data_IF_013494985101
#
_entry.id   IF_013494985101
#
_cell.length_a   1.000
_cell.length_b   1.000
_cell.length_c   1.000
_cell.angle_alpha   90.00
_cell.angle_beta   90.00
_cell.angle_gamma   90.00
#
_symmetry.space_group_name_H-M   'P 1'
#
loop_
_entity.id
_entity.type
_entity.pdbx_description
1 polymer ?
#
# COMPACT_ATOMS: atom_id res chain seq x y z
N UNK A 1 15.28 -39.03 -22.08
CA UNK A 1 15.55 -39.87 -21.14
C UNK A 1 15.34 -39.67 -20.22
N UNK A 2 14.77 -39.65 -18.82
CA UNK A 2 14.51 -39.42 -17.55
C UNK A 2 14.26 -37.70 -17.42
N UNK A 3 13.18 -37.63 -16.60
CA UNK A 3 12.28 -36.93 -16.25
C UNK A 3 12.96 -36.56 -14.31
N UNK A 4 13.23 -36.00 -14.10
CA UNK A 4 13.21 -35.41 -12.88
C UNK A 4 12.58 -34.28 -11.90
N UNK A 5 11.47 -34.10 -11.92
CA UNK A 5 10.65 -32.76 -10.97
C UNK A 5 9.45 -33.55 -10.45
N UNK A 6 9.82 -34.28 -9.30
CA UNK A 6 8.91 -34.29 -8.12
C UNK A 6 9.21 -33.48 -6.87
N UNK A 7 8.62 -32.73 -7.22
CA UNK A 7 8.62 -31.06 -6.23
C UNK A 7 7.93 -32.02 -4.72
N UNK A 8 8.19 -32.47 -4.03
CA UNK A 8 7.48 -32.87 -3.43
C UNK A 8 6.55 -31.23 -2.43
N UNK A 9 5.57 -31.34 -2.31
CA UNK A 9 4.21 -30.56 -2.19
C UNK A 9 4.74 -30.46 -0.28
N UNK A 10 5.80 -29.22 -0.10
CA UNK A 10 6.07 -29.29 1.66
C UNK A 10 4.66 -28.76 2.31
N UNK A 11 3.80 -29.00 3.42
CA UNK A 11 3.36 -29.08 4.00
C UNK A 11 3.01 -27.39 4.63
N UNK A 12 2.09 -26.55 4.51
CA UNK A 12 1.74 -25.33 4.81
C UNK A 12 1.79 -25.41 6.49
N UNK A 13 3.42 -25.35 7.31
CA UNK A 13 3.56 -24.69 8.35
C UNK A 13 2.73 -23.37 8.81
N UNK A 14 1.36 -24.23 9.82
CA UNK A 14 0.57 -23.00 10.01
C UNK A 14 1.19 -22.58 11.83
N UNK A 15 1.76 -21.18 11.78
CA UNK A 15 2.48 -21.08 13.17
C UNK A 15 1.22 -19.95 14.18
N UNK A 16 0.67 -20.59 14.60
CA UNK A 16 -0.61 -19.70 15.33
C UNK A 16 0.48 -19.04 16.80
N UNK A 17 0.54 -17.74 16.33
CA UNK A 17 1.45 -16.98 17.76
C UNK A 17 0.26 -16.69 18.24
N UNK A 18 0.55 -17.04 19.94
CA UNK A 18 -0.60 -17.09 21.26
C UNK A 18 -1.20 -15.49 21.51
N UNK A 19 -2.00 -15.40 21.24
CA UNK A 19 -2.84 -13.88 21.21
C UNK A 19 -2.75 -13.28 22.84
N UNK A 20 -1.68 -12.40 22.64
CA UNK A 20 -1.54 -11.63 24.01
C UNK A 20 -2.01 -10.32 23.68
N UNK A 21 -3.32 -10.23 23.47
CA UNK A 21 -4.01 -9.43 23.62
C UNK A 21 -4.99 -9.43 24.58
N UNK A 22 -5.52 -8.66 25.59
CA UNK A 22 -6.58 -8.31 26.66
C UNK A 22 -7.74 -9.57 26.45
N UNK A 23 -7.58 -10.24 27.16
CA UNK A 23 -8.98 -10.88 27.79
C UNK A 23 -9.96 -9.15 28.55
N UNK A 24 -11.31 -8.99 27.77
CA UNK A 24 -12.43 -8.37 28.58
C UNK A 24 -13.39 -9.71 28.18
N UNK A 25 -14.09 -9.98 29.17
CA UNK A 25 -15.23 -10.83 29.41
C UNK A 25 -15.77 -12.08 28.92
N UNK A 26 -15.71 -13.17 29.25
CA UNK A 26 -15.73 -14.33 28.73
C UNK A 26 -17.61 -14.29 28.62
N UNK A 27 -17.81 -14.77 27.67
CA UNK A 27 -18.69 -15.53 27.01
C UNK A 27 -18.63 -16.78 26.29
N UNK A 28 -18.41 -18.14 26.57
CA UNK A 28 -18.33 -19.02 25.84
C UNK A 28 -19.78 -18.87 25.05
N UNK A 29 -19.40 -19.09 23.84
CA UNK A 29 -20.09 -19.24 22.75
C UNK A 29 -19.79 -20.68 22.11
N UNK A 30 -20.73 -21.52 22.14
CA UNK A 30 -20.89 -23.09 21.93
C UNK A 30 -20.51 -23.03 20.37
N UNK A 31 -19.34 -24.17 20.35
CA UNK A 31 -18.88 -23.64 18.60
C UNK A 31 -19.56 -24.58 17.52
N UNK A 32 -20.60 -23.43 17.16
CA UNK A 32 -21.51 -23.55 15.90
C UNK A 32 -20.28 -22.74 15.35
N UNK A 33 -19.74 -22.76 13.90
CA UNK A 33 -19.21 -22.44 13.02
C UNK A 33 -20.52 -21.48 12.19
N UNK A 34 -20.12 -19.65 12.17
CA UNK A 34 -21.04 -19.04 11.44
C UNK A 34 -21.53 -19.76 10.44
N UNK A 35 -23.00 -19.55 10.00
CA UNK A 35 -23.82 -19.97 8.30
C UNK A 35 -22.42 -19.21 7.34
N UNK A 36 -22.35 -18.15 7.82
CA UNK A 36 -21.50 -17.56 6.37
C UNK A 36 -20.22 -17.90 6.40
N UNK A 37 -19.58 -18.88 7.11
CA UNK A 37 -18.09 -19.39 7.38
C UNK A 37 -18.16 -20.64 5.87
N UNK A 38 -19.04 -21.55 6.53
CA UNK A 38 -19.75 -22.79 5.52
C UNK A 38 -19.60 -22.36 4.09
N UNK A 39 -20.44 -20.92 3.96
CA UNK A 39 -20.76 -20.74 2.92
C UNK A 39 -19.50 -20.11 1.87
N UNK A 40 -18.44 -19.53 2.40
CA UNK A 40 -17.54 -18.89 2.38
C UNK A 40 -16.46 -20.06 1.59
N UNK A 41 -16.47 -21.14 2.48
CA UNK A 41 -15.56 -22.02 2.35
C UNK A 41 -16.12 -22.69 0.73
N UNK A 42 -17.39 -23.68 0.44
CA UNK A 42 -17.98 -23.42 -0.65
C UNK A 42 -18.10 -22.88 -1.75
N UNK A 43 -18.13 -21.42 -1.41
CA UNK A 43 -17.89 -20.30 -2.75
C UNK A 43 -16.58 -20.51 -3.04
N UNK A 44 -15.07 -20.37 -1.96
CA UNK A 44 -13.87 -20.60 -2.46
C UNK A 44 -13.53 -22.23 -3.38
N UNK A 45 -14.45 -23.00 -3.06
CA UNK A 45 -14.17 -24.16 -3.79
C UNK A 45 -14.26 -24.06 -5.32
N UNK A 46 -15.90 -23.56 -5.61
CA UNK A 46 -16.42 -23.36 -6.74
C UNK A 46 -15.39 -21.90 -7.48
N UNK A 47 -15.19 -20.98 -6.97
CA UNK A 47 -14.07 -20.38 -7.69
C UNK A 47 -13.14 -20.92 -8.10
N UNK A 48 -12.18 -21.74 -7.71
CA UNK A 48 -10.76 -22.47 -7.84
C UNK A 48 -10.89 -23.57 -8.93
N UNK A 49 -12.02 -24.59 -8.56
CA UNK A 49 -12.14 -25.27 -9.23
C UNK A 49 -13.14 -25.56 -10.84
N UNK A 50 -14.19 -24.44 -10.00
CA UNK A 50 -14.76 -24.23 -11.71
C UNK A 50 -14.51 -23.15 -12.06
N UNK A 51 -14.63 -21.85 -11.93
CA UNK A 51 -14.54 -20.35 -12.49
C UNK A 51 -13.09 -20.76 -13.14
N UNK A 52 -11.87 -20.53 -12.10
CA UNK A 52 -10.87 -20.37 -13.12
C UNK A 52 -10.06 -21.55 -13.89
N UNK A 53 -10.34 -22.63 -14.08
CA UNK A 53 -10.34 -23.30 -15.05
C UNK A 53 -11.30 -22.99 -16.23
N UNK A 54 -12.24 -22.43 -16.38
CA UNK A 54 -12.90 -21.74 -17.51
C UNK A 54 -12.49 -20.73 -18.03
N UNK A 55 -11.41 -19.76 -17.08
CA UNK A 55 -10.56 -18.57 -17.61
C UNK A 55 -9.55 -18.89 -17.94
N UNK A 56 -9.26 -20.60 -18.01
CA UNK A 56 -7.98 -21.00 -18.76
C UNK A 56 -7.13 -20.90 -17.36
N UNK A 57 -7.14 -21.05 -16.20
CA UNK A 57 -5.98 -20.90 -14.85
C UNK A 57 -5.99 -22.18 -14.24
N UNK A 58 -5.34 -23.13 -14.38
CA UNK A 58 -4.73 -24.56 -13.52
C UNK A 58 -5.33 -24.79 -12.30
N UNK A 59 -6.19 -25.88 -12.25
CA UNK A 59 -6.46 -25.97 -10.26
C UNK A 59 -5.13 -25.64 -9.62
N UNK A 60 -4.87 -25.60 -8.54
CA UNK A 60 -3.96 -25.93 -7.42
C UNK A 60 -4.45 -26.11 -6.23
N UNK A 61 -4.06 -26.94 -5.64
CA UNK A 61 -4.63 -27.89 -4.48
C UNK A 61 -3.45 -27.26 -3.34
N UNK A 62 -2.63 -26.87 -3.57
CA UNK A 62 -1.98 -25.83 -2.74
C UNK A 62 -2.51 -24.08 -2.60
N UNK A 63 -3.31 -23.56 -3.34
CA UNK A 63 -3.94 -22.78 -3.30
C UNK A 63 -4.64 -22.27 -2.60
N UNK A 64 -5.72 -23.03 -2.93
CA UNK A 64 -7.30 -24.05 -2.32
C UNK A 64 -7.01 -24.15 -1.04
N UNK A 65 -5.98 -25.03 -0.43
CA UNK A 65 -5.69 -25.16 1.17
C UNK A 65 -5.01 -23.90 1.74
N UNK A 66 -4.64 -22.15 1.16
CA UNK A 66 -4.35 -21.64 1.68
C UNK A 66 -5.09 -20.62 1.67
N UNK A 67 -6.07 -20.36 1.04
CA UNK A 67 -7.57 -19.43 0.95
C UNK A 67 -7.78 -20.20 1.94
N UNK A 68 -8.37 -21.53 2.21
CA UNK A 68 -9.04 -21.71 3.50
C UNK A 68 -8.55 -22.09 4.51
N UNK A 69 -7.28 -21.85 4.63
CA UNK A 69 -6.81 -21.39 5.86
C UNK A 69 -6.48 -20.12 6.17
N UNK A 70 -6.60 -19.05 5.70
CA UNK A 70 -7.45 -17.46 5.52
C UNK A 70 -8.15 -17.13 5.78
N UNK A 71 -9.16 -18.30 5.33
CA UNK A 71 -10.52 -17.99 5.72
C UNK A 71 -10.88 -18.52 7.05
N UNK A 72 -10.31 -19.36 7.65
CA UNK A 72 -10.35 -19.62 9.01
C UNK A 72 -10.04 -18.80 9.98
N UNK A 73 -8.61 -17.87 9.75
CA UNK A 73 -7.95 -17.19 10.16
C UNK A 73 -8.78 -16.06 10.15
N UNK A 74 -9.76 -15.48 9.30
CA UNK A 74 -10.35 -14.34 8.94
C UNK A 74 -11.39 -14.56 10.15
N UNK A 75 -12.49 -15.41 9.97
CA UNK A 75 -12.97 -15.92 10.65
C UNK A 75 -13.16 -16.15 12.16
N UNK A 76 -12.10 -16.53 12.31
CA UNK A 76 -11.41 -16.63 13.97
C UNK A 76 -11.03 -15.91 14.75
N UNK A 77 -10.60 -14.34 13.50
CA UNK A 77 -10.25 -13.19 14.03
C UNK A 77 -8.71 -13.41 14.54
N UNK A 78 -7.52 -14.22 14.15
CA UNK A 78 -6.78 -14.66 14.56
C UNK A 78 -5.71 -14.25 13.81
N UNK A 79 -4.35 -14.24 14.26
CA UNK A 79 -3.13 -13.72 13.02
C UNK A 79 -2.60 -15.16 12.62
N UNK A 80 -2.40 -15.40 11.63
CA UNK A 80 -1.76 -16.21 10.91
C UNK A 80 -0.70 -16.28 10.09
N UNK A 81 0.03 -16.67 10.53
CA UNK A 81 1.32 -16.74 9.45
C UNK A 81 1.54 -17.71 8.32
N UNK A 82 1.26 -17.80 7.06
CA UNK A 82 1.17 -18.76 6.19
C UNK A 82 2.71 -18.53 5.52
N UNK A 83 3.53 -19.83 5.11
CA UNK A 83 4.94 -19.94 4.34
C UNK A 83 4.55 -20.88 3.13
N UNK A 84 4.37 -19.83 1.78
CA UNK A 84 3.77 -20.47 0.81
C UNK A 84 4.98 -20.41 -0.27
N UNK A 85 5.20 -21.61 -0.66
CA UNK A 85 5.68 -21.15 -1.85
C UNK A 85 5.89 -20.39 -3.16
N UNK A 86 6.58 -20.11 -4.04
CA UNK A 86 6.72 -19.34 -5.25
C UNK A 86 5.92 -20.00 -6.16
N UNK A 87 4.98 -19.27 -6.67
CA UNK A 87 4.30 -19.85 -8.10
C UNK A 87 2.92 -20.73 -7.33
N UNK A 88 2.93 -20.73 -6.47
CA UNK A 88 1.47 -21.08 -5.63
C UNK A 88 0.15 -20.00 -6.02
N UNK A 89 0.15 -19.32 -6.29
CA UNK A 89 -0.60 -18.05 -6.64
C UNK A 89 -1.11 -17.47 -5.49
N UNK A 90 -0.29 -17.38 -4.38
CA UNK A 90 -0.56 -16.57 -3.12
C UNK A 90 -2.57 -15.39 -3.24
N UNK A 91 -1.61 -14.36 -3.94
CA UNK A 91 -2.06 -13.39 -4.47
C UNK A 91 -3.69 -13.93 -4.61
N UNK A 92 -4.19 -14.44 -5.31
CA UNK A 92 -5.66 -15.25 -5.95
C UNK A 92 -6.25 -15.74 -4.22
N UNK A 93 -5.26 -16.67 -3.97
CA UNK A 93 -5.70 -17.20 -2.49
C UNK A 93 -5.99 -16.57 -1.64
N UNK A 94 -5.08 -15.10 -0.85
CA UNK A 94 -5.82 -14.08 -0.01
C UNK A 94 -6.53 -13.07 -0.56
N UNK A 95 -6.64 -13.02 -1.60
CA UNK A 95 -8.02 -12.25 -2.06
C UNK A 95 -9.13 -12.72 -2.29
N UNK A 96 -9.13 -14.12 -2.82
CA UNK A 96 -10.23 -14.48 -2.92
C UNK A 96 -11.20 -14.56 -1.14
N UNK A 97 -10.11 -15.12 -0.35
CA UNK A 97 -10.62 -15.73 1.17
C UNK A 97 -11.03 -14.18 1.42
N UNK A 98 -10.25 -12.79 1.58
CA UNK A 98 -11.20 -11.63 1.72
C UNK A 98 -11.57 -11.42 1.48
N UNK A 99 -12.35 -11.39 0.19
CA UNK A 99 -13.48 -10.84 -0.68
C UNK A 99 -14.55 -11.78 0.31
N UNK A 100 -14.68 -12.80 0.31
CA UNK A 100 -15.63 -13.63 0.45
C UNK A 100 -15.63 -13.50 2.23
N UNK A 101 -14.96 -13.52 2.27
CA UNK A 101 -15.07 -12.90 4.39
C UNK A 101 -15.76 -11.61 4.04
N UNK A 102 -15.32 -10.55 3.75
CA UNK A 102 -15.85 -9.32 3.88
C UNK A 102 -17.27 -9.72 3.12
N UNK A 103 -17.93 -10.34 2.61
CA UNK A 103 -18.73 -10.84 1.69
C UNK A 103 -20.05 -11.09 2.77
N UNK A 104 -19.86 -12.25 3.79
CA UNK A 104 -20.69 -12.50 4.72
C UNK A 104 -20.49 -11.71 5.59
N UNK A 105 -19.79 -10.37 5.65
CA UNK A 105 -20.40 -9.10 6.55
C UNK A 105 -21.33 -8.57 7.02
N UNK A 106 -22.66 -8.27 7.76
CA UNK A 106 -23.65 -7.76 7.57
C UNK A 106 -23.49 -6.32 6.96
N UNK A 107 -24.36 -5.54 6.38
CA UNK A 107 -24.17 -4.16 6.43
C UNK A 107 -25.23 -3.75 7.54
N UNK A 108 -24.62 -2.75 8.17
CA UNK A 108 -23.13 -2.02 8.23
C UNK A 108 -22.18 -2.18 8.59
N UNK A 109 -21.59 -3.16 9.12
CA UNK A 109 -20.64 -3.72 9.86
C UNK A 109 -19.67 -3.92 8.73
N UNK A 110 -19.39 -4.17 7.62
CA UNK A 110 -18.75 -4.46 6.45
C UNK A 110 -17.27 -3.28 6.61
N UNK A 111 -16.69 -3.38 7.19
CA UNK A 111 -15.33 -2.68 7.53
C UNK A 111 -14.50 -3.36 6.14
N UNK A 112 -14.21 -1.70 5.21
CA UNK A 112 -12.65 -2.13 4.28
C UNK A 112 -11.23 -3.10 4.95
N UNK A 113 -10.56 -4.12 3.69
CA UNK A 113 -10.24 -4.44 3.88
C UNK A 113 -8.81 -3.83 3.69
N UNK A 114 -7.72 -4.18 4.30
CA UNK A 114 -6.31 -3.43 4.20
C UNK A 114 -5.39 -4.52 3.51
N UNK A 115 -4.30 -4.28 2.62
CA UNK A 115 -3.56 -5.10 1.76
C UNK A 115 -2.21 -4.40 1.77
N UNK A 116 -1.07 -5.02 2.36
CA UNK A 116 -0.10 -4.81 2.74
C UNK A 116 1.51 -5.02 2.07
N UNK A 117 2.24 -4.62 0.50
CA UNK A 117 2.57 -5.50 -0.14
C UNK A 117 4.14 -4.57 -0.17
N UNK A 118 5.43 -5.15 -0.28
CA UNK A 118 6.79 -5.00 -0.35
C UNK A 118 6.68 -4.06 -1.91
N UNK A 119 6.21 -4.65 -3.16
CA UNK A 119 6.15 -4.84 -4.29
C UNK A 119 5.21 -3.46 -5.34
N UNK A 120 5.62 -2.80 -5.28
CA UNK A 120 4.73 -1.68 -6.50
C UNK A 120 3.97 -2.41 -7.62
N UNK A 121 4.82 -3.63 -8.36
CA UNK A 121 4.40 -3.57 -9.64
C UNK A 121 3.01 -5.04 -9.10
N UNK A 122 2.94 -5.55 -7.81
CA UNK A 122 1.79 -5.64 -7.21
C UNK A 122 0.77 -5.70 -6.91
N UNK A 123 0.95 -4.14 -6.25
CA UNK A 123 0.09 -3.23 -5.88
C UNK A 123 -0.82 -2.67 -7.60
N UNK A 124 0.04 -2.23 -8.21
CA UNK A 124 -0.82 -2.21 -9.61
C UNK A 124 -1.14 -3.09 -10.17
N UNK A 125 -0.83 -4.99 -10.05
CA UNK A 125 -1.26 -6.20 -10.89
C UNK A 125 -2.83 -6.12 -9.72
N UNK A 126 -2.76 -6.16 -8.57
CA UNK A 126 -3.74 -5.83 -7.64
C UNK A 126 -5.21 -4.92 -8.46
N UNK A 127 -5.00 -3.76 -8.30
CA UNK A 127 -5.29 -2.85 -8.67
C UNK A 127 -6.34 -3.10 -10.12
N UNK A 128 -5.12 -3.35 -11.30
CA UNK A 128 -6.10 -3.04 -12.47
C UNK A 128 -6.16 -4.48 -13.09
N UNK A 129 -5.38 -5.86 -12.87
CA UNK A 129 -6.06 -6.94 -12.60
C UNK A 129 -6.44 -8.22 -11.98
N UNK A 130 -5.81 -8.29 -10.83
CA UNK A 130 -6.52 -9.58 -9.85
C UNK A 130 -7.93 -9.29 -9.45
N UNK A 131 -7.96 -8.06 -8.68
CA UNK A 131 -9.63 -7.43 -8.65
C UNK A 131 -10.46 -6.97 -9.74
N UNK A 132 -10.09 -6.68 -10.69
CA UNK A 132 -11.48 -6.26 -12.08
C UNK A 132 -11.55 -7.94 -12.33
N UNK A 133 -10.70 -8.46 -12.40
CA UNK A 133 -10.56 -10.43 -12.74
C UNK A 133 -11.76 -11.07 -11.66
N UNK A 134 -11.71 -10.85 -10.40
CA UNK A 134 -12.41 -11.39 -9.35
C UNK A 134 -13.54 -10.90 -9.37
N UNK A 135 -13.64 -9.54 -9.68
CA UNK A 135 -14.79 -8.56 -9.92
C UNK A 135 -16.04 -9.25 -10.61
N UNK A 136 -15.69 -9.63 -11.57
CA UNK A 136 -16.04 -10.34 -13.17
C UNK A 136 -16.85 -11.79 -12.86
N UNK A 137 -15.62 -12.62 -12.37
CA UNK A 137 -15.73 -13.55 -11.55
C UNK A 137 -17.01 -13.63 -10.45
N UNK A 138 -17.09 -13.14 -9.66
CA UNK A 138 -17.69 -13.26 -8.20
C UNK A 138 -18.87 -12.64 -8.73
N UNK A 139 -19.43 -11.57 -9.72
CA UNK A 139 -20.75 -10.84 -10.35
C UNK A 139 -21.35 -12.00 -11.40
N UNK A 140 -20.42 -13.20 -12.25
CA UNK A 140 -20.71 -13.72 -13.08
C UNK A 140 -21.30 -15.08 -11.98
N UNK A 141 -20.56 -15.50 -11.18
CA UNK A 141 -21.22 -16.76 -9.96
C UNK A 141 -22.55 -16.07 -9.21
N UNK A 142 -22.46 -14.65 -9.08
CA UNK A 142 -24.09 -14.23 -8.75
C UNK A 142 -23.30 -13.69 -7.14
N UNK A 143 -22.27 -13.97 -6.72
CA UNK A 143 -21.97 -14.00 -5.38
C UNK A 143 -21.76 -12.32 -4.43
N UNK A 144 -21.45 -11.55 -5.43
CA UNK A 144 -21.21 -9.87 -5.44
C UNK A 144 -22.48 -9.39 -6.20
N UNK A 145 -23.27 -8.12 -6.62
CA UNK A 145 -23.86 -7.54 -7.28
C UNK A 145 -23.11 -6.51 -8.06
N UNK A 146 -22.30 -5.50 -7.25
CA UNK A 146 -21.34 -4.30 -7.23
C UNK A 146 -19.64 -4.87 -7.22
N UNK A 147 -19.34 -4.26 -8.14
CA UNK A 147 -17.65 -4.35 -8.41
C UNK A 147 -16.43 -4.25 -7.15
N UNK A 148 -15.98 -5.06 -6.86
CA UNK A 148 -15.15 -4.57 -5.90
C UNK A 148 -14.58 -2.90 -6.07
N UNK A 149 -14.31 -2.31 -4.98
CA UNK A 149 -13.66 -0.95 -4.93
C UNK A 149 -12.48 -1.22 -4.48
N UNK A 150 -11.51 -0.33 -5.07
CA UNK A 150 -9.91 -0.88 -4.82
C UNK A 150 -9.36 1.06 -4.70
N UNK A 151 -8.68 1.25 -3.33
CA UNK A 151 -7.97 2.43 -2.98
C UNK A 151 -6.87 2.10 -2.92
N UNK A 152 -5.76 2.83 -3.68
CA UNK A 152 -4.34 3.06 -3.87
C UNK A 152 -3.62 3.97 -2.75
N UNK A 153 -3.13 3.35 -1.90
CA UNK A 153 -2.81 4.48 -0.43
C UNK A 153 -1.62 4.78 -0.56
N UNK A 154 -1.11 5.50 -1.16
CA UNK A 154 0.46 6.18 -1.55
C UNK A 154 0.67 7.43 -0.60
N UNK A 155 1.80 7.82 -0.14
CA UNK A 155 2.09 9.41 0.59
C UNK A 155 1.38 10.20 -0.20
N UNK A 156 0.83 11.25 -0.18
CA UNK A 156 -0.20 12.23 -0.66
C UNK A 156 0.56 13.57 -1.88
N UNK A 157 2.31 13.14 -1.71
CA UNK A 157 3.65 13.85 -2.22
C UNK A 157 3.13 12.78 -3.88
N UNK A 158 2.86 11.83 -4.02
CA UNK A 158 2.34 10.90 -5.05
C UNK A 158 1.15 11.34 -5.74
N UNK A 159 0.63 12.10 -5.55
CA UNK A 159 -0.95 12.48 -6.19
C UNK A 159 -0.95 14.16 -6.54
N UNK A 160 -1.57 14.28 -7.97
CA UNK A 160 -1.68 16.10 -8.39
C UNK A 160 -3.14 16.49 -7.13
N UNK A 161 -1.98 18.36 -6.86
CA UNK A 161 -3.26 18.84 -6.79
C UNK A 161 -3.69 19.85 -7.71
N UNK A 162 -4.75 19.33 -7.35
CA UNK A 162 -5.68 20.19 -8.60
C UNK A 162 -5.31 21.46 -8.43
N UNK A 163 -5.17 22.21 -7.73
CA UNK A 163 -4.90 23.74 -7.57
C UNK A 163 -3.47 24.17 -7.93
N UNK A 164 -2.33 23.41 -7.34
CA UNK A 164 -1.44 23.79 -8.23
C UNK A 164 -0.83 23.21 -9.30
N UNK A 165 -1.49 22.14 -9.78
CA UNK A 165 -1.77 22.00 -11.67
C UNK A 165 -2.29 23.13 -11.92
N UNK A 166 -3.40 23.74 -11.62
CA UNK A 166 -4.13 24.89 -12.47
C UNK A 166 -2.73 25.70 -12.35
N UNK A 167 -2.64 26.30 -11.30
CA UNK A 167 -1.00 27.58 -11.10
C UNK A 167 -0.29 26.66 -12.03
N UNK A 168 -0.07 25.93 -11.90
CA UNK A 168 1.73 25.46 -12.88
C UNK A 168 1.17 25.77 -14.50
N UNK A 169 -0.14 25.00 -15.04
CA UNK A 169 -0.69 25.13 -16.15
C UNK A 169 -0.23 26.36 -16.74
N UNK A 170 -0.72 27.36 -15.82
CA UNK A 170 -0.69 29.12 -16.05
C UNK A 170 0.64 29.25 -16.27
N UNK A 171 1.27 29.20 -15.35
CA UNK A 171 3.00 29.71 -15.27
C UNK A 171 3.43 29.17 -16.61
N UNK A 172 3.34 27.79 -17.24
CA UNK A 172 3.88 26.92 -18.03
C UNK A 172 3.29 27.51 -19.79
N UNK A 173 1.65 28.02 -19.81
CA UNK A 173 1.45 28.62 -20.78
C UNK A 173 1.74 29.47 -21.36
N UNK A 174 2.46 30.50 -20.66
CA UNK A 174 3.34 31.81 -20.64
C UNK A 174 5.07 31.09 -21.41
N UNK A 175 5.12 29.84 -21.41
CA UNK A 175 6.21 29.89 -22.07
C UNK A 175 6.60 29.01 -23.13
N UNK A 176 5.31 28.73 -23.69
CA UNK A 176 4.89 28.09 -25.04
C UNK A 176 4.38 26.85 -25.03
N UNK A 177 3.05 26.27 -26.30
CA UNK A 177 2.62 25.29 -26.13
C UNK A 177 3.32 23.89 -25.76
N UNK A 178 4.09 23.77 -26.33
CA UNK A 178 5.13 22.76 -26.27
C UNK A 178 4.85 21.83 -24.77
N UNK A 179 5.43 23.02 -23.84
CA UNK A 179 5.66 23.11 -22.87
C UNK A 179 4.08 22.54 -21.40
N UNK A 180 3.04 23.30 -22.16
CA UNK A 180 1.88 23.42 -21.64
C UNK A 180 1.01 22.09 -22.10
N UNK A 181 1.38 21.35 -22.90
CA UNK A 181 0.91 20.59 -23.79
C UNK A 181 0.78 18.85 -22.87
N UNK A 182 2.10 18.85 -22.43
CA UNK A 182 2.16 17.71 -21.14
C UNK A 182 1.15 17.80 -19.52
N UNK A 183 0.99 19.04 -19.75
CA UNK A 183 0.17 19.05 -18.73
C UNK A 183 -1.31 19.10 -18.73
N UNK A 184 -1.89 19.56 -20.20
CA UNK A 184 -3.21 19.53 -20.56
C UNK A 184 -3.98 18.31 -20.09
N UNK A 185 -3.04 16.78 -20.30
CA UNK A 185 -3.94 15.77 -20.33
C UNK A 185 -3.99 15.43 -18.86
N UNK A 186 -3.33 16.13 -17.80
CA UNK A 186 -3.17 15.68 -16.74
C UNK A 186 -5.04 16.46 -15.95
N UNK A 187 -5.27 17.59 -16.83
CA UNK A 187 -6.26 18.35 -16.36
C UNK A 187 -7.73 17.66 -17.02
N UNK A 188 -7.79 16.92 -17.50
CA UNK A 188 -9.25 16.33 -18.34
C UNK A 188 -9.52 14.94 -17.82
N UNK A 189 -8.54 14.83 -16.98
CA UNK A 189 -8.38 12.91 -16.10
C UNK A 189 -9.81 13.58 -15.07
N UNK A 190 -11.18 12.98 -15.16
CA UNK A 190 -11.94 13.29 -13.97
C UNK A 190 -11.13 12.24 -12.73
N UNK A 191 -10.23 11.11 -12.73
CA UNK A 191 -9.81 10.59 -11.32
C UNK A 191 -8.66 11.15 -10.76
N UNK A 192 -8.65 11.23 -9.65
CA UNK A 192 -7.19 11.03 -8.58
C UNK A 192 -6.04 11.15 -9.79
N UNK A 193 -5.27 11.65 -10.17
CA UNK A 193 -3.84 11.78 -10.73
C UNK A 193 -2.41 10.62 -9.75
N UNK A 194 -2.25 9.69 -10.08
CA UNK A 194 -1.29 9.42 -9.42
C UNK A 194 0.30 9.67 -10.61
N UNK A 195 1.09 10.61 -9.85
CA UNK A 195 1.68 11.17 -10.71
C UNK A 195 3.28 9.78 -10.82
N UNK A 196 3.12 8.73 -10.02
CA UNK A 196 3.84 7.97 -10.56
C UNK A 196 3.57 6.95 -11.89
N UNK A 197 2.12 7.06 -12.34
CA UNK A 197 1.90 6.48 -13.98
C UNK A 197 1.95 7.61 -15.04
N UNK A 198 2.32 8.80 -14.46
CA UNK A 198 2.68 9.75 -15.43
C UNK A 198 4.15 9.69 -16.01
N UNK A 199 4.08 9.13 -17.43
CA UNK A 199 5.46 9.47 -18.14
C UNK A 199 5.71 10.85 -18.93
N UNK A 200 6.98 11.38 -18.58
CA UNK A 200 7.21 12.32 -19.33
C UNK A 200 7.80 13.79 -18.28
N UNK A 201 7.34 13.59 -16.92
CA UNK A 201 6.82 14.38 -16.11
C UNK A 201 8.13 14.91 -15.48
N UNK A 202 8.76 15.76 -15.15
CA UNK A 202 10.15 16.55 -14.68
C UNK A 202 9.73 16.54 -13.48
N UNK A 203 11.05 16.50 -12.44
CA UNK A 203 10.96 16.13 -11.35
C UNK A 203 10.54 17.62 -10.62
N UNK A 204 10.89 18.48 -11.53
CA UNK A 204 10.59 19.86 -10.90
C UNK A 204 8.45 20.01 -11.17
N UNK A 205 8.17 19.81 -12.24
CA UNK A 205 6.84 19.92 -12.32
C UNK A 205 6.04 18.87 -11.64
N UNK A 206 6.64 17.66 -11.08
CA UNK A 206 6.45 16.59 -10.03
C UNK A 206 6.05 17.49 -8.55
N UNK A 207 7.09 17.98 -8.36
CA UNK A 207 7.15 18.78 -7.56
C UNK A 207 6.21 19.66 -6.89
N UNK A 208 5.50 20.34 -7.95
CA UNK A 208 5.19 21.71 -7.96
C UNK A 208 3.64 21.82 -8.17
N UNK A 209 3.08 20.33 -8.39
CA UNK A 209 2.14 19.90 -8.40
C UNK A 209 1.53 18.77 -8.25
N UNK A 210 2.12 18.40 -7.03
CA UNK A 210 2.13 16.87 -6.14
C UNK A 210 1.03 17.74 -4.87
N UNK A 211 0.45 16.47 -4.24
CA UNK A 211 -0.27 17.21 -2.90
C UNK A 211 0.91 17.99 -1.85
N UNK A 212 0.66 19.03 -1.44
CA UNK A 212 1.57 19.22 -0.43
C UNK A 212 1.47 18.63 0.95
N UNK A 213 2.48 18.58 2.08
CA UNK A 213 2.23 17.78 3.19
C UNK A 213 1.22 18.49 4.26
N UNK A 214 1.20 19.90 4.12
CA UNK A 214 0.12 20.45 4.50
C UNK A 214 -0.99 21.27 3.24
N UNK A 215 -1.91 20.58 3.55
CA UNK A 215 -3.24 21.24 2.97
C UNK A 215 -3.65 22.54 3.28
N UNK A 216 -4.13 23.07 2.90
CA UNK A 216 -4.49 24.24 3.30
C UNK A 216 -6.12 23.80 4.36
N UNK A 217 -6.54 24.26 4.97
CA UNK A 217 -7.82 24.50 5.93
C UNK A 217 -8.97 25.21 4.96
N UNK A 218 -8.60 25.91 4.41
CA UNK A 218 -9.63 27.01 3.68
C UNK A 218 -9.11 27.04 2.12
N UNK A 219 -9.06 25.73 1.43
CA UNK A 219 -8.55 25.19 0.08
C UNK A 219 -9.74 25.78 -0.67
N UNK A 220 -9.70 26.36 -1.34
CA UNK A 220 -11.07 26.96 -2.58
C UNK A 220 -11.35 25.76 -3.39
N UNK A 221 -10.66 24.65 -3.37
CA UNK A 221 -10.65 23.50 -4.54
C UNK A 221 -11.06 22.24 -3.38
N UNK A 222 -11.24 22.63 -2.25
CA UNK A 222 -11.56 21.12 -1.07
C UNK A 222 -12.40 20.33 -1.47
N UNK A 223 -14.15 20.80 -2.01
CA UNK A 223 -15.36 20.70 -2.09
C UNK A 223 -14.91 19.60 -4.16
N UNK A 224 -14.02 19.76 -4.76
CA UNK A 224 -13.89 19.62 -6.12
C UNK A 224 -12.72 18.52 -6.23
N UNK A 225 -11.85 18.57 -5.07
CA UNK A 225 -10.43 17.58 -5.12
C UNK A 225 -10.62 16.52 -5.68
N UNK A 226 -9.84 16.43 -6.43
CA UNK A 226 -9.89 15.19 -7.13
C UNK A 226 -9.33 13.59 -5.83
N UNK A 227 -7.94 14.16 -5.49
CA UNK A 227 -7.17 13.49 -4.57
C UNK A 227 -8.30 13.33 -3.03
N UNK A 228 -9.29 14.14 -2.41
CA UNK A 228 -10.61 14.03 -1.15
C UNK A 228 -11.11 12.70 -1.93
N UNK A 229 -11.96 13.15 -2.85
CA UNK A 229 -13.18 11.95 -3.16
C UNK A 229 -12.06 11.23 -3.35
N UNK A 230 -11.13 10.62 -4.34
CA UNK A 230 -10.17 9.17 -4.09
C UNK A 230 -10.18 8.44 -2.66
N UNK A 231 -9.54 9.08 -2.07
CA UNK A 231 -9.37 9.01 -0.75
C UNK A 231 -10.51 8.74 0.03
N UNK A 232 -11.45 8.84 -0.13
CA UNK A 232 -12.94 8.75 0.45
C UNK A 232 -13.89 7.65 -0.34
N UNK A 233 -13.57 7.25 -1.46
CA UNK A 233 -13.91 6.24 -2.46
C UNK A 233 -14.73 5.43 -1.15
N UNK A 234 -15.46 4.22 -2.07
CA UNK A 234 -16.48 3.00 -1.13
C UNK A 234 -17.17 4.09 0.31
N UNK A 235 -18.81 3.85 -0.42
CA UNK A 235 -19.52 4.13 0.57
C UNK A 235 -20.03 3.24 1.33
N UNK A 236 -20.37 3.31 2.70
CA UNK A 236 -20.78 2.61 4.01
C UNK A 236 -21.13 1.22 2.95
N UNK A 237 -20.78 -0.10 3.71
CA UNK A 237 -20.96 -0.91 2.60
C UNK A 237 -20.60 -1.55 1.93
N UNK A 238 -19.89 -0.94 0.87
CA UNK A 238 -18.91 -1.23 -0.06
C UNK A 238 -17.77 -2.34 0.03
N UNK A 239 -17.31 -3.54 -0.65
CA UNK A 239 -16.64 -4.43 -0.88
C UNK A 239 -15.77 -2.98 -1.02
N UNK A 240 -14.74 -2.99 -0.21
CA UNK A 240 -13.55 -1.94 -0.58
C UNK A 240 -12.22 -2.55 0.12
N UNK A 241 -10.96 -2.27 -0.94
CA UNK A 241 -9.54 -3.13 -0.63
C UNK A 241 -8.95 -1.64 -0.32
N UNK A 242 -8.31 -1.28 0.51
CA UNK A 242 -7.20 -0.53 0.31
C UNK A 242 -5.71 -1.13 0.70
N UNK A 243 -4.86 -0.62 -0.63
CA UNK A 243 -4.01 -1.45 -1.31
C UNK A 243 -2.69 -0.14 -0.81
N UNK A 244 -1.68 -0.95 0.06
CA UNK A 244 -0.84 -0.08 0.18
C UNK A 244 0.78 -1.14 0.60
N UNK A 245 1.98 0.10 0.64
CA UNK A 245 3.32 -0.48 0.77
C UNK A 245 3.37 -0.32 2.29
N UNK A 246 4.67 -1.23 2.58
CA UNK A 246 4.85 -1.86 4.25
C UNK A 246 4.90 -0.20 4.95
N UNK A 247 5.74 0.37 4.04
CA UNK A 247 6.44 2.00 4.70
C UNK A 247 4.86 2.76 5.34
N UNK A 248 4.00 2.51 3.98
CA UNK A 248 2.55 3.22 4.18
C UNK A 248 1.78 2.76 5.44
N UNK A 249 1.75 1.43 5.62
CA UNK A 249 1.11 0.53 6.79
C UNK A 249 1.86 0.95 8.12
N UNK A 250 2.96 1.28 8.41
CA UNK A 250 3.97 1.06 9.37
C UNK A 250 3.85 2.88 9.79
N UNK A 251 3.63 3.88 8.71
CA UNK A 251 3.07 5.29 9.36
C UNK A 251 2.20 5.13 9.35
N UNK A 252 0.72 4.56 9.07
CA UNK A 252 -0.59 4.17 9.61
C UNK A 252 -0.44 3.81 11.60
N UNK A 253 0.21 2.72 11.23
CA UNK A 253 0.40 2.47 12.37
C UNK A 253 1.09 3.62 13.87
N UNK A 254 2.05 3.81 13.02
CA UNK A 254 2.74 4.86 13.89
C UNK A 254 1.97 6.32 14.55
N UNK A 255 0.82 7.10 13.18
CA UNK A 255 -0.37 7.09 13.72
C UNK A 255 -1.38 7.01 14.36
N UNK A 256 -1.70 5.94 14.51
CA UNK A 256 -2.65 5.52 15.32
C UNK A 256 -2.04 5.14 16.76
N UNK A 257 -0.77 5.02 17.10
CA UNK A 257 -0.32 4.80 18.23
C UNK A 257 0.18 6.22 19.12
N UNK A 258 0.10 7.50 17.98
CA UNK A 258 0.17 8.69 18.34
C UNK A 258 -0.59 9.71 18.94
N UNK A 259 -2.21 8.86 18.14
CA UNK A 259 -3.31 9.58 18.87
C UNK A 259 -3.55 10.17 16.99
N UNK A 260 -2.96 10.10 16.60
CA UNK A 260 -2.78 11.14 15.52
C UNK A 260 -3.72 10.77 14.40
N UNK A 261 -4.44 11.56 13.18
CA UNK A 261 -5.90 10.53 12.06
C UNK A 261 -4.72 9.96 11.91
N UNK A 262 -5.71 8.51 11.43
CA UNK A 262 -4.81 7.56 10.69
C UNK A 262 -4.91 7.82 9.27
N UNK A 263 -4.26 7.42 8.96
CA UNK A 263 -3.80 7.58 7.35
C UNK A 263 -4.89 6.27 6.50
N UNK A 264 -5.18 4.87 7.19
CA UNK A 264 -5.92 3.77 6.34
C UNK A 264 -7.07 4.65 7.49
N UNK A 265 -8.63 4.16 6.41
CA UNK A 265 -9.83 4.27 6.95
C UNK A 265 -9.31 2.80 7.98
N UNK A 266 -10.71 3.07 8.78
CA UNK A 266 -10.71 1.43 9.67
C UNK A 266 -10.89 0.60 8.82
N UNK A 267 -10.57 -0.96 9.01
CA UNK A 267 -10.65 -1.86 8.28
C UNK A 267 -10.97 -3.10 9.73
N UNK A 268 -11.35 -4.00 8.78
CA UNK A 268 -12.00 -5.52 9.64
C UNK A 268 -10.90 -6.73 9.36
N UNK A 269 -9.78 -6.49 8.48
CA UNK A 269 -8.45 -7.13 8.25
C UNK A 269 -7.56 -6.57 7.51
N UNK A 270 -6.64 -7.03 7.80
CA UNK A 270 -4.78 -6.95 7.36
C UNK A 270 -4.42 -8.01 6.52
N UNK A 271 -4.54 -7.49 5.56
CA UNK A 271 -3.32 -8.82 4.66
C UNK A 271 -1.92 -8.18 4.60
N UNK A 272 -0.39 -8.91 4.75
CA UNK A 272 0.84 -8.42 4.90
C UNK A 272 1.03 -9.48 4.25
N UNK A 273 1.39 -9.33 2.87
CA UNK A 273 2.04 -10.21 1.68
C UNK A 273 3.45 -9.35 1.77
N UNK A 274 4.79 -11.24 1.48
CA UNK A 274 6.04 -10.40 2.06
C UNK A 274 6.47 -10.04 3.54
N UNK A 275 5.57 -10.39 4.30
CA UNK A 275 5.37 -9.68 5.80
C UNK A 275 7.06 -10.10 6.30
N UNK A 276 7.74 -10.88 5.52
CA UNK A 276 9.36 -11.38 5.83
C UNK A 276 10.53 -9.44 5.93
N UNK A 277 9.72 -8.81 4.81
CA UNK A 277 10.25 -7.80 4.64
C UNK A 277 10.04 -6.38 5.88
N UNK A 278 8.83 -6.86 6.61
CA UNK A 278 8.79 -5.40 7.34
C UNK A 278 9.54 -5.17 8.47
N UNK A 279 10.44 -5.78 8.62
CA UNK A 279 11.37 -5.46 9.94
C UNK A 279 12.71 -4.93 9.34
N UNK A 280 12.75 -4.88 8.17
CA UNK A 280 14.18 -4.19 7.35
C UNK A 280 13.64 -2.91 6.97
N UNK A 281 12.15 -2.85 6.14
CA UNK A 281 11.37 -1.82 6.16
C UNK A 281 10.98 -0.51 7.30
N UNK A 282 10.85 -1.51 8.97
CA UNK A 282 10.85 -0.68 9.83
C UNK A 282 12.09 0.52 10.23
N UNK A 283 13.13 -0.61 9.80
CA UNK A 283 14.48 0.17 10.34
C UNK A 283 14.95 1.07 9.25
N UNK A 284 14.20 0.85 8.13
CA UNK A 284 14.85 1.73 7.31
C UNK A 284 13.82 3.26 7.29
N UNK A 285 12.55 3.29 8.17
CA UNK A 285 11.73 4.28 8.30
C UNK A 285 12.35 5.26 9.79
N UNK A 286 13.09 4.11 10.69
CA UNK A 286 13.85 5.10 11.48
C UNK A 286 15.09 5.93 11.46
N UNK A 287 15.91 5.08 10.37
CA UNK A 287 16.91 5.25 9.89
C UNK A 287 17.02 7.00 9.68
N UNK A 288 17.71 7.75 10.66
CA UNK A 288 17.53 9.04 9.52
C UNK A 288 18.92 9.33 8.67
N UNK A 289 19.02 9.83 7.87
CA UNK A 289 20.25 9.70 6.94
C UNK A 289 20.51 11.68 6.89
N UNK A 290 21.50 11.66 7.40
CA UNK A 290 22.17 13.10 6.98
C UNK A 290 23.29 13.21 5.71
N UNK A 291 22.75 14.02 4.94
CA UNK A 291 24.26 14.02 4.02
C UNK A 291 24.96 15.00 3.63
N UNK A 292 25.74 15.45 3.13
CA UNK A 292 26.05 16.65 2.34
C UNK A 292 25.19 17.82 1.82
N UNK A 293 24.58 16.24 0.97
CA UNK A 293 23.19 17.97 0.10
C UNK A 293 22.60 18.56 0.85
N UNK A 294 21.99 17.48 1.95
CA UNK A 294 20.93 18.08 2.99
C UNK A 294 21.89 19.24 3.95
N UNK A 295 22.80 19.30 4.37
CA UNK A 295 23.58 20.10 4.66
C UNK A 295 23.73 21.44 3.60
N UNK A 296 24.11 21.37 2.66
CA UNK A 296 24.16 22.49 1.94
C UNK A 296 23.02 23.10 1.12
N UNK A 297 22.00 22.36 1.24
CA UNK A 297 20.42 23.06 0.58
C UNK A 297 20.39 23.70 2.25
N UNK A 298 20.31 23.22 3.55
CA UNK A 298 20.53 24.26 4.96
C UNK A 298 21.27 25.12 4.13
N UNK A 299 22.64 25.59 3.92
CA UNK A 299 23.34 26.59 3.93
C UNK A 299 22.39 27.74 2.94
N UNK A 300 21.99 27.37 2.17
CA UNK A 300 21.75 28.07 1.16
C UNK A 300 20.27 28.21 1.44
N UNK A 301 19.42 28.16 2.37
CA UNK A 301 18.05 28.30 2.95
C UNK A 301 18.73 29.62 3.99
N UNK A 302 19.57 29.17 5.00
CA UNK A 302 19.75 30.12 5.76
C UNK A 302 20.53 31.03 5.50
N UNK A 303 21.08 31.30 4.26
CA UNK A 303 21.67 32.47 3.04
C UNK A 303 20.17 33.44 2.70
N UNK A 304 19.17 32.41 2.55
CA UNK A 304 18.21 33.57 1.87
C UNK A 304 17.14 33.87 2.97
N UNK A 305 17.40 33.07 4.22
CA UNK A 305 16.75 34.27 5.15
C UNK A 305 17.86 34.92 5.81
N UNK A 306 18.51 35.88 5.08
CA UNK A 306 19.43 36.96 5.54
C UNK A 306 20.79 36.15 6.81
N UNK A 307 21.11 35.03 6.95
CA UNK A 307 21.70 34.19 7.93
C UNK A 307 22.54 34.26 7.72
N UNK A 308 23.62 35.14 7.01
CA UNK A 308 24.66 34.86 6.48
C UNK A 308 25.79 34.19 7.11
N UNK A 309 26.16 34.39 8.59
CA UNK A 309 27.50 33.77 9.04
C UNK A 309 26.97 32.52 9.35
N UNK A 310 25.69 32.26 9.96
CA UNK A 310 25.20 30.73 10.33
C UNK A 310 25.37 29.66 8.76
N UNK A 311 25.18 30.44 7.44
CA UNK A 311 25.37 29.82 6.49
C UNK A 311 26.74 29.64 6.05
N UNK A 312 27.63 30.19 6.13
CA UNK A 312 29.14 30.60 6.19
C UNK A 312 29.48 29.49 6.80
N UNK A 313 29.31 29.29 8.12
CA UNK A 313 29.97 28.23 9.09
C UNK A 313 29.36 26.80 8.96
N UNK A 314 27.78 26.85 8.38
CA UNK A 314 27.63 25.22 7.99
C UNK A 314 28.44 24.82 6.66
N UNK A 315 28.45 26.00 5.44
CA UNK A 315 29.20 25.44 4.22
C UNK A 315 30.89 24.82 4.90
N UNK A 316 31.25 25.74 5.51
CA UNK A 316 32.95 24.71 6.45
C UNK A 316 32.83 23.70 6.94
N UNK A 317 31.52 23.33 7.82
CA UNK A 317 32.01 22.21 8.58
C UNK A 317 31.44 20.94 7.51
N UNK A 318 30.36 21.22 6.50
CA UNK A 318 29.99 20.30 5.23
C UNK A 318 31.32 19.98 4.29
N UNK A 319 31.72 21.16 4.31
CA UNK A 319 33.48 20.62 3.14
C UNK A 319 34.28 19.74 4.12
N UNK A 320 34.69 19.72 5.66
CA UNK A 320 35.37 19.30 6.05
C UNK A 320 34.52 17.84 6.66
N UNK A 321 33.32 17.90 6.37
CA UNK A 321 32.81 16.35 6.73
C UNK A 321 33.00 16.05 5.38
N UNK A 322 32.54 16.56 4.08
CA UNK A 322 32.81 16.05 2.86
C UNK A 322 34.22 15.13 2.98
N UNK A 323 35.37 15.90 2.82
CA UNK A 323 36.30 15.84 3.10
C UNK A 323 36.69 14.03 4.08
N UNK A 324 36.11 14.17 5.28
CA UNK A 324 36.81 13.12 6.28
C UNK A 324 36.08 11.80 5.55
N UNK A 325 34.60 12.02 4.94
CA UNK A 325 33.80 10.98 4.53
C UNK A 325 34.42 10.23 3.35
N UNK A 326 35.04 11.12 2.24
CA UNK A 326 36.14 10.69 1.17
C UNK A 326 37.45 10.00 1.88
N UNK A 327 37.61 10.40 2.66
CA UNK A 327 39.28 9.13 3.58
C UNK A 327 38.52 8.12 3.74
N UNK A 328 37.35 8.38 4.44
CA UNK A 328 36.68 7.08 4.45
C UNK A 328 36.54 5.63 3.98
N UNK A 329 35.74 6.79 2.90
CA UNK A 329 35.36 6.24 1.57
C UNK A 329 36.34 5.08 0.50
N UNK A 330 37.75 5.43 0.83
CA UNK A 330 39.28 4.65 0.62
C UNK A 330 39.40 3.92 1.09
N UNK A 331 38.89 4.03 2.89
CA UNK A 331 39.29 2.42 3.26
C UNK A 331 37.97 1.91 3.45
N UNK A 332 38.43 0.83 3.43
CA UNK A 332 37.11 -0.85 3.33
C UNK A 332 35.59 -0.27 3.60
N UNK A 333 34.58 -0.23 3.27
CA UNK A 333 33.59 -0.04 3.91
C UNK A 333 33.19 -1.02 5.35
N UNK A 334 33.51 0.18 6.36
CA UNK A 334 33.20 -0.83 7.61
C UNK A 334 31.90 -0.34 8.03
N UNK A 335 30.84 -1.06 7.87
CA UNK A 335 29.75 -0.22 8.80
C UNK A 335 29.99 -0.65 10.53
N UNK A 336 29.81 0.72 10.79
CA UNK A 336 30.24 1.33 12.06
C UNK A 336 28.84 0.77 12.75
N UNK A 337 28.80 -0.54 13.77
CA UNK A 337 27.80 -1.21 14.38
C UNK A 337 27.46 0.53 15.59
N UNK A 338 26.03 0.24 15.36
CA UNK A 338 25.43 1.38 16.52
C UNK A 338 25.69 0.81 18.03
N UNK A 339 26.43 1.30 18.67
CA UNK A 339 26.29 1.19 20.14
C UNK A 339 25.38 2.02 20.56
N UNK A 340 24.63 1.39 21.46
CA UNK A 340 23.57 2.72 22.09
C UNK A 340 23.52 3.17 23.28
#
# INVERSE_FOLDING_TARGET
MSNPCGAAQQPLRRIILPSTVMKRGGYRLNETKPTGYELAHQQAETIFRMFFPHAGMAVREGQIQLCHTMLDALFGREVTLCDAGVGLGKTYAYLVAAILWMQQRALPLRQPLVISTASVALQDAILKEYVPFLSTALIQCGYIKEPIQTVLRKGKGRYACDLRLLKRQREVAQRGEKFARRLRVLRDADTCLDLDQIQGLSGYDRRHICVPERCDRDCIARDRCRYQRYLHQGGVGSLLIQICNHNYLLADAIHRQNGWKPLLRDYGALIIDEAHKLPEVNQQMRTRCLSVADLNNLANQLARESLVHESQQLWRITAELGAAFEVMQHGRKREIPYSP
#
